data_IF_576756622323
#
_entry.id   IF_576756622323
#
_cell.length_a   1.000
_cell.length_b   1.000
_cell.length_c   1.000
_cell.angle_alpha   90.00
_cell.angle_beta   90.00
_cell.angle_gamma   90.00
#
_symmetry.space_group_name_H-M   'P 1'
#
loop_
_entity.id
_entity.type
_entity.pdbx_description
1 polymer ?
#
# COMPACT_ATOMS: atom_id res chain seq x y z
N UNK A 1 32.32 -17.35 -3.68
CA UNK A 1 30.80 -17.45 -3.07
C UNK A 1 30.57 -18.95 -3.17
N UNK A 2 30.68 -19.89 -2.19
CA UNK A 2 29.90 -21.36 -2.04
C UNK A 2 29.09 -21.81 -2.18
N UNK A 3 28.13 -22.02 -3.10
CA UNK A 3 26.93 -22.57 -2.79
C UNK A 3 26.63 -23.94 -2.75
N UNK A 4 25.65 -24.13 -1.82
CA UNK A 4 25.33 -25.68 -1.46
C UNK A 4 24.36 -26.46 -2.39
N UNK A 5 24.09 -27.39 -2.57
CA UNK A 5 23.26 -28.07 -3.79
C UNK A 5 21.45 -27.43 -3.67
N UNK A 6 21.50 -27.15 -2.26
CA UNK A 6 19.92 -26.83 -1.63
C UNK A 6 19.72 -25.48 -2.33
N UNK A 7 21.22 -24.52 -2.17
CA UNK A 7 21.14 -22.73 -2.23
C UNK A 7 20.89 -23.09 -4.08
N UNK A 8 21.71 -23.72 -4.97
CA UNK A 8 21.51 -23.83 -6.48
C UNK A 8 19.98 -24.45 -6.72
N UNK A 9 19.30 -25.31 -6.09
CA UNK A 9 17.97 -25.25 -6.50
C UNK A 9 17.13 -24.86 -5.88
N UNK A 10 17.24 -23.83 -4.86
CA UNK A 10 16.67 -22.51 -4.86
C UNK A 10 16.40 -21.33 -5.52
N UNK A 11 18.03 -21.09 -6.05
CA UNK A 11 18.41 -20.22 -7.47
C UNK A 11 17.27 -20.70 -8.72
N UNK A 12 17.42 -21.90 -9.17
CA UNK A 12 16.41 -22.75 -9.82
C UNK A 12 15.26 -22.75 -10.11
N UNK A 13 15.03 -22.90 -8.85
CA UNK A 13 13.38 -22.34 -8.77
C UNK A 13 12.83 -21.05 -8.89
N UNK A 14 13.97 -20.11 -8.58
CA UNK A 14 13.21 -18.83 -8.19
C UNK A 14 13.53 -18.42 -9.87
N UNK A 15 14.70 -19.00 -10.97
CA UNK A 15 15.36 -17.94 -12.12
C UNK A 15 15.69 -17.55 -11.93
N UNK A 16 16.87 -17.62 -10.89
CA UNK A 16 17.94 -16.99 -10.53
C UNK A 16 19.12 -17.49 -10.82
N UNK A 17 19.84 -16.98 -11.86
CA UNK A 17 21.11 -17.71 -12.42
C UNK A 17 22.38 -17.39 -10.48
N UNK A 18 22.90 -18.15 -10.89
CA UNK A 18 24.72 -17.96 -10.13
C UNK A 18 25.52 -16.41 -10.41
N UNK A 19 25.30 -16.14 -11.37
CA UNK A 19 25.76 -14.81 -12.15
C UNK A 19 24.51 -13.92 -11.76
N UNK A 20 24.22 -13.42 -11.78
CA UNK A 20 22.57 -13.13 -11.32
C UNK A 20 23.10 -12.47 -9.65
N UNK A 21 23.27 -13.39 -9.42
CA UNK A 21 23.50 -13.46 -7.01
C UNK A 21 24.86 -12.95 -6.68
N UNK A 22 25.71 -13.55 -7.93
CA UNK A 22 27.13 -12.89 -7.88
C UNK A 22 27.20 -11.16 -7.91
N UNK A 23 26.73 -11.05 -9.23
CA UNK A 23 26.50 -9.08 -9.18
C UNK A 23 25.53 -8.52 -8.13
N UNK A 24 24.50 -9.01 -7.80
CA UNK A 24 23.98 -8.42 -6.43
C UNK A 24 25.05 -8.68 -5.26
N UNK A 25 25.76 -9.47 -4.88
CA UNK A 25 26.71 -9.90 -3.56
C UNK A 25 27.59 -8.64 -3.78
N UNK A 26 28.41 -8.15 -4.87
CA UNK A 26 29.07 -7.72 -5.20
C UNK A 26 28.53 -5.81 -5.19
N UNK A 27 28.03 -5.55 -5.50
CA UNK A 27 26.76 -4.55 -5.46
C UNK A 27 26.87 -4.38 -3.96
N UNK A 28 26.18 -5.42 -3.08
CA UNK A 28 26.11 -4.57 -1.83
C UNK A 28 27.37 -4.55 -1.29
N UNK A 29 28.46 -4.70 -1.24
CA UNK A 29 30.11 -5.16 -0.82
C UNK A 29 30.53 -3.53 -1.46
N UNK A 30 30.44 -3.47 -2.68
CA UNK A 30 30.93 -1.88 -3.30
C UNK A 30 30.12 -0.70 -3.35
N UNK A 31 28.45 -1.07 -3.04
CA UNK A 31 27.96 0.08 -3.75
C UNK A 31 27.65 0.12 -4.84
N UNK A 32 26.81 1.05 -5.58
CA UNK A 32 26.73 1.29 -7.03
C UNK A 32 27.31 2.47 -7.68
N UNK A 33 27.72 2.98 -8.29
CA UNK A 33 28.11 4.40 -8.59
C UNK A 33 27.03 5.01 -8.83
N UNK A 34 27.59 6.00 -8.40
CA UNK A 34 26.39 7.41 -8.50
C UNK A 34 26.07 7.59 -9.70
N UNK A 35 24.66 8.02 -10.07
CA UNK A 35 23.88 8.33 -10.90
C UNK A 35 24.45 10.03 -11.65
N UNK A 36 25.11 10.11 -12.79
CA UNK A 36 25.56 11.30 -13.23
C UNK A 36 24.06 11.76 -13.52
N UNK A 37 23.65 13.19 -12.86
CA UNK A 37 22.11 13.71 -13.50
C UNK A 37 22.52 14.86 -14.43
N UNK A 38 21.69 15.33 -15.25
CA UNK A 38 22.13 16.04 -16.71
C UNK A 38 21.56 17.42 -15.97
N UNK A 39 20.31 17.58 -14.95
CA UNK A 39 20.35 18.68 -14.36
C UNK A 39 18.51 18.41 -13.30
N UNK A 40 18.41 19.97 -12.68
CA UNK A 40 17.15 19.44 -12.15
C UNK A 40 15.96 19.20 -13.41
N UNK A 41 15.20 18.67 -13.40
CA UNK A 41 14.02 18.64 -14.25
C UNK A 41 12.99 20.17 -13.50
N UNK A 42 12.63 21.42 -14.52
CA UNK A 42 11.81 22.18 -14.85
C UNK A 42 11.10 21.88 -15.72
N UNK A 43 10.16 22.99 -16.02
CA UNK A 43 9.37 23.19 -17.11
C UNK A 43 10.21 23.41 -18.47
N UNK A 44 10.28 22.94 -19.55
CA UNK A 44 10.70 22.76 -20.91
C UNK A 44 12.17 22.17 -20.77
N UNK A 45 12.50 21.82 -20.04
CA UNK A 45 13.81 20.36 -19.65
C UNK A 45 13.17 19.10 -18.62
N UNK A 46 12.51 18.24 -18.74
CA UNK A 46 11.99 17.21 -18.33
C UNK A 46 10.87 17.59 -17.63
N UNK A 47 10.08 18.54 -17.95
CA UNK A 47 8.62 18.77 -17.09
C UNK A 47 7.60 19.54 -18.50
N UNK A 48 7.00 18.66 -19.11
CA UNK A 48 6.20 18.68 -20.05
C UNK A 48 4.73 19.85 -19.69
N UNK A 49 4.52 21.29 -19.87
CA UNK A 49 3.45 21.39 -19.82
C UNK A 49 2.53 21.54 -20.98
N UNK A 50 1.72 21.07 -20.92
CA UNK A 50 0.86 21.48 -22.25
C UNK A 50 -0.37 22.28 -22.51
N UNK A 51 -0.17 23.14 -23.94
CA UNK A 51 -1.43 23.65 -23.33
C UNK A 51 -2.49 23.32 -24.32
N UNK A 52 -3.30 24.00 -24.00
CA UNK A 52 -4.74 23.55 -23.49
C UNK A 52 -5.35 22.55 -24.98
N UNK A 53 -4.64 23.34 -25.96
CA UNK A 53 -4.42 22.20 -27.78
C UNK A 53 -4.03 20.74 -27.49
N UNK A 54 -3.08 21.35 -26.94
CA UNK A 54 -1.87 19.79 -26.50
C UNK A 54 -2.70 18.71 -26.35
N UNK A 55 -3.17 19.41 -24.53
CA UNK A 55 -4.04 18.38 -23.96
C UNK A 55 -4.99 17.64 -24.71
N UNK A 56 -5.72 18.57 -25.35
CA UNK A 56 -6.69 17.94 -26.44
C UNK A 56 -6.31 16.75 -27.48
N UNK A 57 -5.63 17.19 -28.35
CA UNK A 57 -4.74 15.77 -28.57
C UNK A 57 -4.34 14.73 -27.86
N UNK A 58 -3.85 15.10 -26.93
CA UNK A 58 -3.14 14.04 -25.93
C UNK A 58 -4.06 12.82 -25.54
N UNK A 59 -5.41 13.35 -24.96
CA UNK A 59 -6.57 12.62 -24.63
C UNK A 59 -7.17 12.14 -25.97
N UNK A 60 -7.57 12.97 -27.21
CA UNK A 60 -7.75 11.90 -28.52
C UNK A 60 -7.05 10.98 -28.36
N UNK A 61 -5.85 10.81 -28.72
CA UNK A 61 -5.12 10.05 -28.77
C UNK A 61 -5.33 9.06 -28.33
N UNK A 62 -5.37 9.23 -27.01
CA UNK A 62 -5.78 8.47 -25.76
C UNK A 62 -6.71 7.51 -26.28
N UNK A 63 -7.83 8.14 -26.54
CA UNK A 63 -9.16 7.78 -26.47
C UNK A 63 -9.09 7.05 -27.81
N UNK A 64 -8.64 7.28 -28.87
CA UNK A 64 -7.86 6.32 -29.94
C UNK A 64 -7.53 4.94 -30.33
N UNK A 65 -6.65 5.19 -29.31
CA UNK A 65 -5.28 3.85 -28.94
C UNK A 65 -6.09 3.22 -27.84
N UNK A 66 -7.00 3.62 -27.27
CA UNK A 66 -7.97 2.60 -26.11
C UNK A 66 -8.98 2.01 -26.76
N UNK A 67 -9.58 2.58 -27.91
CA UNK A 67 -10.80 2.26 -28.95
C UNK A 67 -10.17 0.66 -29.45
N UNK A 68 -9.00 0.55 -30.11
CA UNK A 68 -8.60 -0.70 -30.93
C UNK A 68 -8.53 -1.45 -29.63
N UNK A 69 -9.32 -2.13 -30.66
CA UNK A 69 -9.07 -3.98 -29.97
C UNK A 69 -7.99 -4.83 -30.24
N UNK A 70 -6.61 -4.61 -30.26
CA UNK A 70 -5.47 -4.83 -30.66
C UNK A 70 -4.39 -4.12 -29.90
N UNK A 71 -4.82 -3.37 -29.25
CA UNK A 71 -3.88 -2.89 -27.67
C UNK A 71 -4.17 -3.13 -26.54
N UNK A 72 -3.55 -3.37 -26.06
CA UNK A 72 -4.14 -4.23 -24.62
C UNK A 72 -3.32 -2.77 -23.39
N UNK A 73 -4.15 -1.90 -22.78
CA UNK A 73 -3.33 -1.39 -21.91
C UNK A 73 -3.47 -2.03 -20.59
N UNK A 74 -2.22 -1.96 -19.75
CA UNK A 74 -2.06 -2.65 -18.79
C UNK A 74 -1.54 -1.39 -17.34
N UNK A 75 -1.86 -1.51 -16.41
CA UNK A 75 -1.73 -0.58 -15.54
C UNK A 75 -1.15 -0.94 -14.59
N UNK A 76 0.61 -1.06 -14.55
CA UNK A 76 1.45 -1.29 -13.21
C UNK A 76 1.48 -0.28 -12.07
N UNK A 77 0.87 -1.28 -10.93
CA UNK A 77 0.68 -0.14 -9.28
C UNK A 77 1.95 -0.89 -8.82
N UNK A 78 2.72 -0.23 -8.51
CA UNK A 78 3.50 -0.92 -7.50
C UNK A 78 3.82 -1.08 -6.24
N UNK A 79 1.99 -2.06 -5.83
CA UNK A 79 1.83 -1.90 -4.33
C UNK A 79 2.80 -2.87 -3.28
N UNK A 80 3.91 -3.33 -3.48
CA UNK A 80 4.14 -4.10 -2.79
C UNK A 80 4.74 -3.77 -1.50
N UNK A 81 4.45 -2.54 -1.04
CA UNK A 81 4.98 -2.34 0.25
C UNK A 81 4.20 -2.64 1.28
N UNK A 82 4.26 -3.30 2.14
CA UNK A 82 3.33 -3.84 3.51
C UNK A 82 2.83 -2.29 3.97
N UNK A 83 1.55 -2.56 4.72
CA UNK A 83 1.01 -1.53 5.45
C UNK A 83 1.61 -0.86 6.70
N UNK A 84 2.90 -2.24 7.11
CA UNK A 84 3.33 -1.83 8.49
C UNK A 84 3.72 -0.90 9.10
N UNK A 85 4.30 -0.21 8.16
CA UNK A 85 4.70 1.85 8.91
C UNK A 85 3.30 2.74 9.02
N UNK A 86 2.93 2.06 8.21
CA UNK A 86 1.45 3.41 7.89
C UNK A 86 1.11 3.01 9.39
N UNK A 87 0.61 1.96 9.73
CA UNK A 87 0.13 1.50 11.51
C UNK A 87 0.72 1.39 12.01
N UNK A 88 2.17 1.61 12.16
CA UNK A 88 2.82 1.26 13.30
C UNK A 88 2.35 1.71 14.90
N UNK A 89 1.57 2.66 14.91
CA UNK A 89 1.23 3.08 16.23
C UNK A 89 0.17 2.79 16.65
N UNK A 90 -0.68 1.63 15.72
CA UNK A 90 -2.38 0.86 15.94
C UNK A 90 -1.59 0.10 16.22
N UNK A 91 -0.47 -0.81 15.87
CA UNK A 91 0.34 -2.49 16.26
C UNK A 91 0.48 -1.97 17.68
N UNK A 92 1.65 -0.68 18.09
CA UNK A 92 1.88 -0.44 19.28
C UNK A 92 1.04 -0.48 20.03
N UNK A 93 -0.20 0.27 20.29
CA UNK A 93 -1.60 0.35 20.97
C UNK A 93 -1.59 -1.38 20.95
N UNK A 94 -2.32 -1.86 20.12
CA UNK A 94 -2.45 -3.34 20.41
C UNK A 94 -1.20 -3.87 20.87
N UNK A 95 -0.31 -3.64 21.22
CA UNK A 95 0.65 -4.45 22.16
C UNK A 95 0.73 -3.90 23.15
N UNK A 96 0.32 -2.61 23.27
CA UNK A 96 0.59 -2.33 25.15
C UNK A 96 -0.22 -2.35 25.79
N UNK A 97 0.55 -2.58 26.87
CA UNK A 97 -0.18 -3.24 28.48
C UNK A 97 -1.52 -2.10 28.91
N UNK A 98 -1.92 -1.49 28.35
CA UNK A 98 -3.54 -0.38 28.45
C UNK A 98 -4.22 -0.71 27.27
N UNK A 99 -5.82 -0.72 27.91
CA UNK A 99 -6.76 -0.76 26.67
C UNK A 99 -7.38 0.32 26.00
N UNK A 100 -6.91 1.55 26.63
CA UNK A 100 -7.70 2.66 26.74
C UNK A 100 -6.76 3.82 25.97
N UNK A 101 -7.09 4.15 24.79
CA UNK A 101 -6.01 4.91 24.03
C UNK A 101 -5.60 5.91 25.15
N UNK A 102 -4.08 6.47 24.88
CA UNK A 102 -3.26 7.11 25.74
C UNK A 102 -2.64 8.06 25.16
N UNK A 103 -2.01 8.02 24.18
CA UNK A 103 -1.41 9.27 23.06
C UNK A 103 -2.36 10.16 22.75
N UNK A 104 -1.80 11.21 22.29
CA UNK A 104 -3.08 12.06 21.44
C UNK A 104 -3.05 11.55 20.11
N UNK A 105 -1.96 10.50 19.28
CA UNK A 105 -1.93 10.21 17.99
C UNK A 105 -3.65 8.96 18.51
N UNK A 106 -3.55 8.14 19.03
CA UNK A 106 -4.22 6.81 19.62
C UNK A 106 -6.00 7.69 19.96
N UNK A 107 -6.22 8.56 20.43
CA UNK A 107 -7.10 9.43 20.94
C UNK A 107 -7.92 9.87 19.63
N UNK A 108 -6.80 10.54 18.64
CA UNK A 108 -7.65 11.41 17.44
C UNK A 108 -8.07 9.86 16.63
N UNK A 109 -7.54 9.21 16.26
CA UNK A 109 -7.46 8.18 15.61
C UNK A 109 -8.85 7.61 15.83
N UNK A 110 -9.50 6.69 17.38
CA UNK A 110 -10.51 6.29 17.26
C UNK A 110 -11.27 7.31 17.75
N UNK A 111 -11.47 8.90 17.81
CA UNK A 111 -12.39 9.97 17.51
C UNK A 111 -12.86 10.00 16.03
N UNK A 112 -11.98 10.13 15.46
CA UNK A 112 -12.11 10.03 13.78
C UNK A 112 -12.21 8.94 13.13
N UNK A 113 -12.37 7.99 13.68
CA UNK A 113 -12.57 6.60 13.02
C UNK A 113 -13.77 6.52 11.89
N UNK A 114 -14.80 7.50 12.01
CA UNK A 114 -16.05 7.44 11.23
C UNK A 114 -15.29 8.14 9.70
N UNK A 115 -14.42 9.20 9.79
CA UNK A 115 -13.79 9.38 8.28
C UNK A 115 -12.99 8.65 7.78
N UNK A 116 -12.57 7.33 8.50
CA UNK A 116 -11.73 6.23 7.33
C UNK A 116 -12.58 6.03 6.23
N UNK A 117 -12.03 6.01 4.93
CA UNK A 117 -12.66 5.15 3.97
C UNK A 117 -13.25 4.25 3.84
N UNK A 118 -12.56 3.04 5.11
CA UNK A 118 -12.73 1.62 5.65
C UNK A 118 -13.59 1.51 6.52
N UNK A 119 -14.50 2.72 7.22
CA UNK A 119 -15.03 2.57 8.65
C UNK A 119 -16.27 1.41 8.04
N UNK A 120 -17.08 1.84 7.20
CA UNK A 120 -18.01 0.95 6.85
C UNK A 120 -17.69 -0.95 6.54
N UNK A 121 -16.67 -1.49 6.25
CA UNK A 121 -16.26 -2.57 6.01
C UNK A 121 -15.21 -3.01 7.51
N UNK A 122 -14.96 -2.07 8.21
CA UNK A 122 -14.18 -2.42 9.55
C UNK A 122 -15.58 -2.49 10.63
N UNK A 123 -16.50 -1.79 10.80
CA UNK A 123 -17.96 -1.66 11.43
C UNK A 123 -18.69 -3.24 11.09
N UNK A 124 -18.53 -3.71 9.76
CA UNK A 124 -18.79 -5.47 9.42
C UNK A 124 -18.00 -6.11 10.05
N UNK A 125 -17.07 -6.04 9.55
CA UNK A 125 -16.06 -6.72 10.78
C UNK A 125 -15.61 -7.07 12.07
N UNK A 126 -16.49 -6.12 12.77
CA UNK A 126 -16.21 -6.12 13.99
C UNK A 126 -18.00 -6.76 14.48
N UNK A 127 -18.87 -6.58 14.10
CA UNK A 127 -19.96 -7.02 13.62
C UNK A 127 -19.89 -8.66 14.16
N UNK A 128 -19.27 -9.17 12.93
CA UNK A 128 -18.97 -10.46 12.31
C UNK A 128 -17.97 -10.84 13.59
N UNK A 129 -17.16 -10.07 13.86
CA UNK A 129 -15.75 -11.03 14.77
C UNK A 129 -16.31 -11.40 16.37
N UNK A 130 -17.01 -9.76 16.74
CA UNK A 130 -18.00 -9.60 17.76
C UNK A 130 -18.90 -9.88 18.34
N UNK A 131 -20.07 -9.70 17.82
CA UNK A 131 -21.40 -9.44 17.57
C UNK A 131 -21.91 -7.92 17.63
N UNK A 132 -20.57 -7.16 17.60
CA UNK A 132 -20.91 -5.38 18.08
C UNK A 132 -20.18 -4.56 16.75
N UNK A 133 -20.69 -4.18 16.55
CA UNK A 133 -20.54 -2.23 15.75
C UNK A 133 -19.07 -1.66 16.67
N UNK A 134 -18.08 -0.98 15.61
CA UNK A 134 -17.43 -0.42 15.86
C UNK A 134 -18.04 0.52 17.17
N UNK A 135 -18.62 1.36 17.03
CA UNK A 135 -19.36 2.28 18.19
C UNK A 135 -19.86 1.68 19.29
N UNK A 136 -20.34 0.73 19.36
CA UNK A 136 -20.41 -0.42 20.43
C UNK A 136 -19.32 -0.50 21.10
N UNK A 137 -18.94 -1.17 20.50
CA UNK A 137 -17.06 -1.60 21.02
C UNK A 137 -16.07 -0.63 21.63
N UNK A 138 -16.25 0.70 21.24
CA UNK A 138 -15.79 1.51 21.73
C UNK A 138 -16.24 2.45 22.63
N UNK A 139 -17.89 2.35 23.04
CA UNK A 139 -18.41 2.79 24.05
C UNK A 139 -18.19 1.78 24.95
N UNK A 140 -18.25 0.43 25.42
CA UNK A 140 -17.57 -0.39 26.03
C UNK A 140 -16.03 -0.53 26.79
N UNK A 141 -15.27 0.49 25.77
CA UNK A 141 -14.19 0.45 25.96
C UNK A 141 -12.89 -0.33 25.41
N UNK A 142 -13.71 -1.35 23.95
CA UNK A 142 -12.81 -2.37 24.10
C UNK A 142 -12.17 -1.76 22.30
N UNK A 143 -11.44 -0.76 22.91
CA UNK A 143 -10.33 -0.01 21.54
C UNK A 143 -9.88 -0.86 20.92
N UNK A 144 -9.04 -1.79 21.80
CA UNK A 144 -8.21 -3.50 21.22
C UNK A 144 -8.88 -3.98 20.15
N UNK A 145 -9.92 -4.58 20.27
CA UNK A 145 -10.80 -5.17 19.61
C UNK A 145 -11.25 -4.77 18.25
N UNK A 146 -11.72 -3.24 18.39
CA UNK A 146 -11.59 -2.80 17.04
C UNK A 146 -10.11 -2.33 15.96
N UNK A 147 -9.10 -2.33 16.65
CA UNK A 147 -7.52 -1.94 16.48
C UNK A 147 -7.66 -3.68 15.40
N UNK A 148 -7.67 -4.23 16.33
CA UNK A 148 -7.45 -6.14 16.11
C UNK A 148 -8.27 -6.16 14.80
N UNK A 149 -9.51 -6.11 14.83
CA UNK A 149 -10.50 -6.23 13.49
C UNK A 149 -10.19 -5.47 12.37
N UNK A 150 -9.32 -4.25 12.56
CA UNK A 150 -8.57 -3.75 11.30
C UNK A 150 -7.41 -4.35 10.84
N UNK A 151 -6.45 -4.61 11.96
CA UNK A 151 -4.99 -5.25 11.51
C UNK A 151 -4.94 -6.87 11.16
N UNK A 152 -5.72 -7.63 11.87
CA UNK A 152 -5.91 -8.64 11.75
C UNK A 152 -6.56 -9.55 10.63
N UNK A 153 -6.23 -10.64 10.43
CA UNK A 153 -6.35 -11.71 9.25
C UNK A 153 -7.84 -12.09 9.16
N UNK A 154 -8.47 -12.49 10.51
CA UNK A 154 -9.83 -12.58 10.41
C UNK A 154 -11.19 -10.99 10.73
N UNK A 155 -9.87 -10.19 10.33
CA UNK A 155 -10.57 -8.97 9.81
C UNK A 155 -10.55 -8.37 8.42
N UNK A 156 -9.80 -7.25 8.88
CA UNK A 156 -9.77 -6.34 7.03
C UNK A 156 -8.06 -7.25 6.74
N UNK A 157 -7.37 -7.29 7.64
CA UNK A 157 -6.35 -7.60 7.46
C UNK A 157 -5.42 -6.69 6.37
N UNK A 158 -5.79 -5.32 7.35
CA UNK A 158 -4.61 -4.04 6.79
C UNK A 158 -3.16 -4.34 6.90
N UNK A 159 -2.86 -5.00 8.46
CA UNK A 159 -1.73 -4.96 8.98
C UNK A 159 -0.66 -5.99 7.87
N UNK A 160 -1.01 -6.54 6.71
CA UNK A 160 -0.55 -7.47 6.10
C UNK A 160 -0.65 -7.53 4.56
N UNK A 161 -1.85 -6.87 4.29
CA UNK A 161 -2.20 -6.73 3.16
C UNK A 161 -1.58 -5.41 2.30
N UNK A 162 -0.59 -5.48 0.74
CA UNK A 162 -0.05 -4.35 0.27
C UNK A 162 -0.71 -3.09 0.03
N UNK A 163 -0.31 -2.20 0.19
CA UNK A 163 -1.00 -0.82 0.50
C UNK A 163 -2.22 -0.50 -0.47
N UNK A 164 -1.78 -0.66 -1.87
CA UNK A 164 -2.70 -0.70 -2.81
C UNK A 164 -4.11 -1.23 -3.07
N UNK A 165 -3.75 -2.35 -2.30
CA UNK A 165 -5.55 -3.22 -1.72
C UNK A 165 -6.05 -2.70 -0.47
N UNK A 166 -5.85 -1.31 0.01
CA UNK A 166 -6.50 -0.55 1.09
C UNK A 166 -7.44 0.39 1.16
N UNK A 167 -8.19 0.69 1.64
CA UNK A 167 -9.80 1.48 0.85
C UNK A 167 -9.06 2.77 1.71
N UNK A 168 -8.15 3.79 1.02
CA UNK A 168 -8.02 4.72 1.37
C UNK A 168 -8.47 6.00 0.80
N UNK A 169 -9.23 6.16 0.00
CA UNK A 169 -10.06 6.97 -0.91
C UNK A 169 -11.67 7.04 -0.73
N UNK A 170 -12.20 8.17 0.02
CA UNK A 170 -13.41 8.12 -0.37
C UNK A 170 -14.02 8.68 -1.30
N UNK A 171 -15.15 8.69 -2.07
CA UNK A 171 -15.81 9.27 -3.48
C UNK A 171 -16.85 9.51 -3.09
N UNK A 172 -17.88 9.82 -3.70
CA UNK A 172 -19.73 10.12 -4.15
C UNK A 172 -20.42 8.59 -4.28
N UNK A 173 -19.33 7.82 -4.83
CA UNK A 173 -20.03 6.60 -5.35
C UNK A 173 -19.29 5.22 -4.59
N UNK A 174 -18.57 5.90 -3.79
CA UNK A 174 -18.40 4.55 -2.76
C UNK A 174 -16.70 4.71 -1.92
N UNK A 175 -16.02 3.83 -1.69
CA UNK A 175 -14.88 4.10 -0.95
C UNK A 175 -14.23 2.73 -2.06
N UNK A 176 -12.35 3.81 -2.44
CA UNK A 176 -12.17 2.85 -3.58
C UNK A 176 -10.36 2.57 -3.04
N UNK A 177 -10.18 1.88 -3.45
CA UNK A 177 -8.40 1.34 -3.01
C UNK A 177 -7.45 2.40 -4.09
N UNK A 178 -6.61 2.32 -3.93
CA UNK A 178 -5.61 3.21 -4.88
C UNK A 178 -5.15 2.28 -6.39
N UNK A 179 -5.37 0.82 -6.35
CA UNK A 179 -5.37 0.34 -7.45
C UNK A 179 -6.89 0.69 -8.53
N UNK A 180 -8.20 0.70 -7.84
CA UNK A 180 -9.50 0.46 -8.28
C UNK A 180 -9.30 2.48 -8.75
#
# INVERSE_FOLDING_TARGET
MNLTTADKALLQKKGISEEKLAAQLAAFAKGFPFLELDGAASVGKGILVPRKEEETAFIAAWDEYTADAQHQVVKFVPASGAASRMFKDIFAFVDAPYDAPKTDFEKKYFERIDDAAFFEDLNAACQQLHGKGVHALLGEGKYKAVAAAMLGKDGLNYGSLPKGLLKFHRYADGARTPLE
#
